data_IF_004253931331
#
_entry.id   IF_004253931331
#
_cell.length_a   1.000
_cell.length_b   1.000
_cell.length_c   1.000
_cell.angle_alpha   90.00
_cell.angle_beta   90.00
_cell.angle_gamma   90.00
#
_symmetry.space_group_name_H-M   'P 1'
#
loop_
_entity.id
_entity.type
_entity.pdbx_description
1 polymer ?
#
# COMPACT_ATOMS: atom_id res chain seq x y z
N UNK A 1 19.10 40.74 -3.03
CA UNK A 1 18.80 41.94 -2.51
C UNK A 1 17.57 42.53 -2.14
N UNK A 2 16.82 42.01 -1.10
CA UNK A 2 15.88 42.98 -0.10
C UNK A 2 15.42 42.50 0.54
N UNK A 3 15.78 42.99 1.61
CA UNK A 3 15.52 42.70 3.33
C UNK A 3 14.34 43.44 4.10
N UNK A 4 13.08 42.53 4.24
CA UNK A 4 12.22 43.19 4.74
C UNK A 4 11.87 42.96 6.91
N UNK A 5 12.61 43.37 7.89
CA UNK A 5 12.76 43.42 9.00
C UNK A 5 11.39 43.96 8.94
N UNK A 6 10.58 43.66 10.20
CA UNK A 6 9.46 44.25 11.47
C UNK A 6 8.97 43.74 12.58
N UNK A 7 9.78 43.88 13.41
CA UNK A 7 9.14 44.84 13.93
C UNK A 7 8.81 44.34 15.68
N UNK A 8 8.92 44.22 16.83
CA UNK A 8 7.87 43.62 18.13
C UNK A 8 7.33 44.90 18.35
N UNK A 9 6.08 44.39 18.64
CA UNK A 9 4.83 45.44 19.99
C UNK A 9 4.99 44.39 21.06
N UNK A 10 5.64 44.87 22.36
CA UNK A 10 5.42 44.51 23.52
C UNK A 10 4.08 45.28 24.18
N UNK A 11 2.91 44.35 24.79
CA UNK A 11 2.11 45.31 25.14
C UNK A 11 1.78 44.45 26.74
N UNK A 12 2.49 45.35 27.96
CA UNK A 12 2.34 45.02 29.11
C UNK A 12 1.05 45.64 29.83
N UNK A 13 -0.10 44.89 30.11
CA UNK A 13 -1.09 45.13 31.24
C UNK A 13 -0.88 44.11 32.31
N UNK A 14 -0.41 44.85 33.54
CA UNK A 14 -0.98 44.82 34.89
C UNK A 14 -2.37 44.96 35.02
N UNK A 15 -3.21 44.17 35.85
CA UNK A 15 -4.70 44.48 36.34
C UNK A 15 -4.50 43.63 38.00
N UNK A 16 -4.18 43.98 38.69
CA UNK A 16 -4.49 43.64 40.02
C UNK A 16 -6.52 43.84 40.01
N UNK A 17 -6.54 42.51 40.87
CA UNK A 17 -8.48 42.67 41.69
C UNK A 17 -7.87 41.64 42.70
N UNK A 18 -8.61 42.72 43.39
CA UNK A 18 -8.51 41.84 45.33
C UNK A 18 -9.35 40.94 45.36
N UNK A 19 -9.15 39.97 46.81
CA UNK A 19 -10.44 38.56 47.14
C UNK A 19 -11.31 39.42 47.77
N UNK A 20 -12.46 38.83 47.97
CA UNK A 20 -13.05 38.64 49.19
C UNK A 20 -12.69 37.19 49.46
N UNK A 21 -12.33 36.12 50.82
CA UNK A 21 -12.22 35.53 51.68
C UNK A 21 -14.16 35.11 51.92
N UNK A 22 -14.83 34.27 50.97
CA UNK A 22 -15.73 33.72 51.91
C UNK A 22 -15.49 32.08 52.33
N UNK A 23 -15.54 31.60 53.77
CA UNK A 23 -15.13 30.40 54.10
C UNK A 23 -16.68 29.56 53.93
N UNK A 24 -16.67 28.90 53.56
CA UNK A 24 -17.53 27.80 53.45
C UNK A 24 -17.20 26.53 53.96
N UNK A 25 -17.80 26.31 55.21
CA UNK A 25 -17.48 25.07 55.91
C UNK A 25 -17.88 23.73 54.92
N UNK A 26 -17.24 23.08 54.21
CA UNK A 26 -17.96 21.94 53.84
C UNK A 26 -17.55 20.42 55.00
N UNK A 27 -18.76 19.47 55.49
CA UNK A 27 -19.23 18.56 55.54
C UNK A 27 -17.59 17.32 54.92
N UNK A 28 -17.30 16.89 55.54
CA UNK A 28 -16.72 15.77 54.58
C UNK A 28 -17.47 14.65 54.65
N UNK A 29 -18.08 14.34 53.07
CA UNK A 29 -18.69 13.14 53.12
C UNK A 29 -17.49 11.87 52.75
N UNK A 30 -17.68 10.68 53.42
CA UNK A 30 -16.74 9.29 53.05
C UNK A 30 -16.47 9.20 51.75
N UNK A 31 -15.27 9.04 51.40
CA UNK A 31 -15.16 8.65 49.97
C UNK A 31 -15.45 7.20 49.75
N UNK A 32 -16.57 7.03 48.55
CA UNK A 32 -17.52 6.35 48.02
C UNK A 32 -16.09 5.70 47.31
N UNK A 33 -16.07 4.41 47.05
CA UNK A 33 -14.60 3.51 46.12
C UNK A 33 -15.49 3.85 44.83
N UNK A 34 -13.65 4.11 44.41
CA UNK A 34 -13.91 4.72 43.03
C UNK A 34 -14.16 3.30 42.05
N UNK A 35 -14.95 3.31 41.10
CA UNK A 35 -14.86 2.07 40.20
C UNK A 35 -13.86 2.01 39.78
N UNK A 36 -12.96 0.11 39.59
CA UNK A 36 -12.24 -0.28 39.17
C UNK A 36 -12.80 -0.05 37.62
N UNK A 37 -12.36 0.64 36.94
CA UNK A 37 -12.72 1.11 36.14
C UNK A 37 -11.31 0.00 34.97
N UNK A 38 -11.16 -1.07 34.00
CA UNK A 38 -10.68 -1.51 33.67
C UNK A 38 -9.99 -0.03 32.63
N UNK A 39 -8.52 0.19 32.86
CA UNK A 39 -7.82 1.12 31.76
C UNK A 39 -8.22 0.40 30.48
N UNK A 40 -8.68 1.02 29.61
CA UNK A 40 -8.41 1.48 28.28
C UNK A 40 -7.19 1.32 27.86
N UNK A 41 -6.82 0.61 26.78
CA UNK A 41 -5.34 0.15 26.15
C UNK A 41 -4.64 1.82 26.19
N UNK A 42 -3.37 2.00 26.80
CA UNK A 42 -2.74 3.44 26.57
C UNK A 42 -2.75 3.44 25.47
N UNK A 43 -2.54 5.03 25.12
CA UNK A 43 -2.79 5.54 23.93
C UNK A 43 -0.69 4.92 23.05
N UNK A 44 0.41 5.36 24.17
CA UNK A 44 1.42 5.11 23.93
C UNK A 44 1.53 3.52 22.73
N UNK A 45 0.96 2.51 22.99
CA UNK A 45 1.60 1.27 22.41
C UNK A 45 0.94 1.40 21.04
N UNK A 46 -0.42 2.04 20.82
CA UNK A 46 -0.76 2.02 19.77
C UNK A 46 0.13 3.31 18.22
N UNK A 47 0.80 4.08 18.77
CA UNK A 47 1.99 4.92 18.45
C UNK A 47 2.91 4.31 17.94
N UNK A 48 3.47 3.53 18.61
CA UNK A 48 4.98 2.17 18.88
C UNK A 48 4.51 1.64 16.87
N UNK A 49 3.20 0.97 17.59
CA UNK A 49 2.82 -0.01 15.87
C UNK A 49 3.30 0.46 14.92
N UNK A 50 2.23 1.97 14.67
CA UNK A 50 2.47 3.04 14.10
C UNK A 50 3.97 3.14 13.35
N UNK A 51 4.40 3.34 14.40
CA UNK A 51 5.71 4.37 14.21
C UNK A 51 6.73 2.94 13.48
N UNK A 52 7.01 1.41 13.58
CA UNK A 52 7.88 0.69 13.25
C UNK A 52 6.94 0.23 11.90
N UNK A 53 6.01 0.21 11.32
CA UNK A 53 5.58 0.05 10.44
C UNK A 53 6.01 0.84 9.55
N UNK A 54 5.55 2.22 9.89
CA UNK A 54 6.15 3.39 8.98
C UNK A 54 7.60 3.27 8.63
N UNK A 55 8.64 3.13 9.70
CA UNK A 55 9.49 2.42 9.62
C UNK A 55 10.04 1.22 8.85
N UNK A 56 9.45 0.07 8.91
CA UNK A 56 10.05 -0.94 8.08
C UNK A 56 9.42 -0.82 6.36
N UNK A 57 7.99 0.70 6.23
CA UNK A 57 7.71 0.49 4.56
C UNK A 57 8.78 1.52 4.26
N UNK A 58 9.32 2.49 4.86
CA UNK A 58 10.53 3.30 4.68
C UNK A 58 11.87 2.70 4.24
N UNK A 59 11.83 1.96 4.66
CA UNK A 59 13.07 0.50 4.44
C UNK A 59 12.65 -0.03 3.50
N UNK A 60 11.10 -0.13 2.79
CA UNK A 60 11.05 -0.93 1.90
C UNK A 60 11.21 -0.31 0.72
N UNK A 61 10.66 1.47 1.23
CA UNK A 61 11.31 2.11 -0.38
C UNK A 61 12.55 2.01 -1.01
N UNK A 62 13.87 1.72 -0.12
CA UNK A 62 14.78 1.81 -0.73
C UNK A 62 15.37 0.61 -0.58
N UNK A 63 14.21 -0.67 -0.49
CA UNK A 63 15.07 -1.70 -1.28
C UNK A 63 14.44 -2.21 -2.90
N UNK A 64 15.44 -2.31 -3.43
CA UNK A 64 15.97 -2.68 -4.51
C UNK A 64 16.12 -4.13 -4.68
N UNK A 65 15.16 -5.04 -5.55
CA UNK A 65 15.52 -6.47 -5.42
C UNK A 65 14.57 -6.87 -6.21
N UNK A 66 14.91 -8.32 -6.66
CA UNK A 66 13.75 -8.91 -7.75
C UNK A 66 13.65 -10.40 -6.46
N UNK A 67 12.12 -10.30 -6.76
CA UNK A 67 11.20 -11.57 -5.24
C UNK A 67 10.36 -12.30 -5.86
N UNK A 68 10.07 -13.51 -5.63
CA UNK A 68 8.91 -13.95 -6.15
C UNK A 68 8.04 -14.57 -4.57
N UNK A 69 6.92 -14.35 -4.76
CA UNK A 69 5.75 -14.83 -4.20
C UNK A 69 4.33 -15.67 -4.36
N UNK A 70 3.93 -16.52 -3.60
CA UNK A 70 3.13 -16.86 -3.63
C UNK A 70 2.44 -16.05 -3.51
N UNK A 71 1.01 -16.28 -4.37
CA UNK A 71 -0.42 -15.01 -4.17
C UNK A 71 -1.23 -16.42 -4.46
N UNK A 72 -2.33 -16.48 -3.36
CA UNK A 72 -3.41 -17.14 -2.94
C UNK A 72 -4.51 -16.02 -3.12
N UNK A 73 -5.49 -16.19 -4.47
CA UNK A 73 -5.93 -15.14 -4.40
C UNK A 73 -7.51 -15.26 -3.64
N UNK A 74 -8.48 -13.97 -3.66
CA UNK A 74 -9.64 -14.66 -2.69
C UNK A 74 -10.15 -15.70 -3.35
N UNK A 75 -10.42 -15.04 -4.76
CA UNK A 75 -11.14 -16.62 -5.66
C UNK A 75 -10.27 -16.95 -6.91
N UNK A 76 -9.87 -18.45 -6.96
CA UNK A 76 -9.21 -18.90 -7.72
C UNK A 76 -7.99 -19.67 -7.23
N UNK A 77 -7.06 -19.95 -8.04
CA UNK A 77 -6.09 -20.66 -8.12
C UNK A 77 -4.66 -20.09 -7.78
N UNK A 78 -3.90 -20.43 -6.84
CA UNK A 78 -2.64 -20.41 -6.39
C UNK A 78 -1.93 -20.03 -7.80
N UNK A 79 -0.56 -18.69 -7.57
CA UNK A 79 -0.62 -18.41 -8.54
C UNK A 79 1.46 -17.62 -7.80
N UNK A 80 2.80 -17.91 -8.84
CA UNK A 80 3.59 -17.33 -8.51
C UNK A 80 3.63 -15.68 -9.16
N UNK A 81 3.80 -14.98 -8.13
CA UNK A 81 3.82 -13.61 -9.20
C UNK A 81 5.90 -13.14 -9.05
N UNK A 82 6.17 -12.35 -9.76
CA UNK A 82 7.32 -11.88 -9.54
C UNK A 82 7.22 -10.46 -9.51
N UNK A 83 8.48 -9.52 -8.05
CA UNK A 83 7.94 -8.26 -8.49
C UNK A 83 9.40 -8.14 -8.55
N UNK A 84 10.09 -7.00 -9.58
CA UNK A 84 11.51 -6.14 -9.53
C UNK A 84 11.14 -5.02 -9.12
N UNK A 85 12.36 -4.65 -8.31
CA UNK A 85 12.45 -3.00 -8.01
C UNK A 85 13.77 -2.83 -8.42
N UNK A 86 13.64 -2.09 -9.32
CA UNK A 86 14.98 -1.42 -9.83
C UNK A 86 16.02 -0.27 -9.28
N UNK A 87 17.52 -0.38 -9.40
CA UNK A 87 18.21 0.60 -8.80
C UNK A 87 18.11 1.91 -8.83
N UNK A 88 17.32 1.94 -10.38
CA UNK A 88 17.38 3.59 -10.86
C UNK A 88 15.48 4.17 -10.10
N UNK A 89 14.71 2.90 -9.64
CA UNK A 89 13.38 3.53 -8.97
C UNK A 89 12.26 2.95 -10.14
N UNK A 90 12.69 2.39 -11.47
CA UNK A 90 11.65 1.65 -11.83
C UNK A 90 11.48 0.33 -11.31
N UNK A 91 10.17 -0.17 -11.44
CA UNK A 91 9.34 -1.19 -10.89
C UNK A 91 8.67 -2.41 -12.39
N UNK A 92 8.47 -3.48 -11.73
CA UNK A 92 7.82 -4.20 -12.71
C UNK A 92 6.77 -5.70 -11.73
N UNK A 93 5.74 -5.54 -11.63
CA UNK A 93 5.27 -7.04 -11.07
C UNK A 93 4.34 -7.81 -12.11
N UNK A 94 4.79 -9.03 -12.66
CA UNK A 94 3.94 -9.77 -13.33
C UNK A 94 3.18 -10.69 -12.59
N UNK A 95 2.16 -10.66 -13.06
CA UNK A 95 0.76 -11.64 -12.43
C UNK A 95 0.14 -12.48 -13.75
N UNK A 96 0.83 -13.57 -13.37
CA UNK A 96 0.17 -14.84 -14.11
C UNK A 96 -1.28 -15.18 -13.82
N UNK A 97 -2.30 -15.14 -15.22
CA UNK A 97 -3.39 -15.86 -15.58
C UNK A 97 -4.32 -14.40 -14.70
N UNK A 98 -3.99 -13.01 -14.86
CA UNK A 98 -5.18 -12.26 -14.60
C UNK A 98 -5.87 -11.63 -15.42
N UNK A 99 -5.43 -11.91 -16.78
CA UNK A 99 -6.58 -11.19 -17.66
C UNK A 99 -7.37 -11.89 -18.37
N UNK A 100 -8.64 -11.56 -18.76
CA UNK A 100 -9.52 -12.16 -19.75
C UNK A 100 -9.92 -13.38 -18.84
N UNK A 101 -10.31 -13.08 -17.90
CA UNK A 101 -10.73 -14.73 -17.08
C UNK A 101 -9.66 -15.91 -16.52
N UNK A 102 -8.62 -14.86 -16.58
CA UNK A 102 -7.22 -16.08 -15.80
C UNK A 102 -6.31 -16.77 -17.35
N UNK A 103 -6.90 -16.27 -18.27
CA UNK A 103 -6.36 -16.85 -19.64
C UNK A 103 -4.64 -16.02 -20.14
N UNK A 104 -4.98 -14.59 -19.86
CA UNK A 104 -4.00 -14.17 -20.27
C UNK A 104 -2.90 -13.59 -18.89
N UNK A 105 -1.15 -13.93 -18.96
CA UNK A 105 -0.68 -13.44 -18.05
C UNK A 105 -0.51 -12.01 -18.32
N UNK A 106 -0.08 -11.16 -16.62
CA UNK A 106 -0.02 -9.30 -17.52
C UNK A 106 1.16 -9.01 -16.98
N UNK A 107 1.78 -8.23 -17.03
CA UNK A 107 2.94 -7.15 -16.27
C UNK A 107 2.51 -6.10 -16.24
N UNK A 108 2.52 -5.23 -14.98
CA UNK A 108 2.78 -3.67 -14.74
C UNK A 108 4.32 -3.40 -14.39
N UNK A 109 4.09 -2.81 -15.09
CA UNK A 109 5.77 -1.91 -15.21
C UNK A 109 5.26 -0.32 -14.86
N UNK A 110 6.22 0.52 -13.75
CA UNK A 110 6.71 1.92 -14.12
C UNK A 110 8.08 2.20 -14.52
N UNK A 111 8.17 3.21 -15.64
CA UNK A 111 9.52 3.16 -16.20
C UNK A 111 9.70 4.65 -16.01
N UNK A 112 10.84 5.26 -16.93
CA UNK A 112 10.91 6.66 -17.08
C UNK A 112 10.38 7.28 -18.14
N UNK A 113 9.68 6.36 -18.84
CA UNK A 113 8.55 6.58 -20.44
C UNK A 113 7.32 6.16 -20.40
N UNK A 114 6.75 6.01 -18.59
CA UNK A 114 5.46 6.32 -17.86
C UNK A 114 4.95 4.71 -17.41
N UNK A 115 3.62 4.45 -17.14
CA UNK A 115 3.41 2.94 -16.58
C UNK A 115 3.09 2.92 -18.11
N UNK A 116 3.21 1.44 -17.50
CA UNK A 116 2.64 0.11 -19.08
C UNK A 116 1.95 -1.10 -18.18
N UNK A 117 0.70 -1.22 -19.55
CA UNK A 117 0.41 -2.77 -19.03
C UNK A 117 1.24 -3.52 -20.39
N UNK A 118 1.72 -4.70 -19.79
CA UNK A 118 2.00 -5.67 -21.15
C UNK A 118 1.36 -7.17 -20.74
N UNK A 119 0.39 -7.29 -22.12
CA UNK A 119 0.13 -8.98 -22.21
C UNK A 119 1.38 -9.82 -22.20
N UNK A 120 1.49 -10.61 -21.93
CA UNK A 120 2.41 -11.89 -21.90
C UNK A 120 2.14 -13.09 -22.40
N UNK A 121 2.96 -14.20 -23.24
CA UNK A 121 2.96 -15.19 -23.90
C UNK A 121 2.13 -16.44 -22.21
N UNK A 122 1.11 -16.66 -22.66
CA UNK A 122 0.69 -18.09 -21.41
C UNK A 122 -0.44 -19.07 -22.21
N UNK A 123 -0.71 -20.14 -21.70
CA UNK A 123 -0.70 -21.39 -22.32
C UNK A 123 -2.38 -21.03 -23.16
N UNK A 124 -2.82 -19.47 -22.56
CA UNK A 124 -4.34 -19.36 -22.61
C UNK A 124 -4.04 -18.62 -24.20
N UNK A 125 -2.95 -17.83 -23.87
CA UNK A 125 -2.44 -16.89 -25.08
C UNK A 125 -1.12 -16.89 -25.52
N UNK A 126 -1.10 -17.26 -26.91
CA UNK A 126 -0.24 -17.51 -27.84
C UNK A 126 0.90 -16.17 -28.44
N UNK A 127 0.14 -15.03 -28.05
CA UNK A 127 0.77 -13.97 -29.17
C UNK A 127 1.75 -13.32 -28.30
N UNK A 128 3.01 -13.11 -29.06
CA UNK A 128 3.96 -11.90 -28.59
C UNK A 128 3.87 -11.13 -27.33
N UNK A 129 4.44 -10.97 -26.58
CA UNK A 129 3.83 -9.65 -25.37
C UNK A 129 4.43 -8.86 -26.38
N UNK A 130 3.37 -7.70 -25.75
CA UNK A 130 2.99 -6.60 -26.29
C UNK A 130 2.20 -5.75 -25.21
N UNK A 131 3.07 -4.45 -25.32
CA UNK A 131 3.20 -3.21 -24.13
C UNK A 131 1.66 -2.04 -24.61
N UNK A 132 1.04 -1.72 -23.69
CA UNK A 132 -0.15 -0.58 -23.81
C UNK A 132 0.30 0.43 -23.11
N UNK A 133 0.75 2.35 -23.15
CA UNK A 133 0.75 2.52 -22.08
C UNK A 133 -0.29 3.86 -21.51
N UNK A 134 -0.34 3.22 -20.62
CA UNK A 134 -1.69 3.49 -19.33
C UNK A 134 -1.57 5.08 -19.00
N UNK A 135 -0.46 5.61 -18.54
CA UNK A 135 -0.21 6.93 -18.36
C UNK A 135 1.58 7.16 -17.53
N UNK A 136 0.95 8.06 -16.91
CA UNK A 136 2.42 8.82 -16.87
C UNK A 136 3.32 8.11 -15.43
N UNK A 137 4.16 7.52 -14.89
CA UNK A 137 4.42 6.69 -14.20
C UNK A 137 4.41 6.46 -12.46
N UNK A 138 3.97 7.70 -12.41
CA UNK A 138 3.44 7.83 -11.13
C UNK A 138 1.81 7.96 -10.96
N UNK A 139 1.19 8.08 -12.31
CA UNK A 139 -0.24 7.79 -11.99
C UNK A 139 -0.83 6.14 -11.32
N UNK A 140 -2.07 6.42 -11.08
CA UNK A 140 -2.28 5.14 -10.46
C UNK A 140 -3.32 3.95 -11.55
N UNK A 141 -3.10 2.85 -11.36
CA UNK A 141 -3.24 1.98 -12.58
C UNK A 141 -4.91 2.15 -12.63
N UNK A 142 -5.82 2.23 -13.56
CA UNK A 142 -7.15 2.15 -13.76
C UNK A 142 -7.71 1.14 -13.14
N UNK A 143 -8.97 1.23 -12.13
CA UNK A 143 -9.40 0.31 -11.24
C UNK A 143 -9.54 -1.09 -12.10
N UNK A 144 -10.07 -1.15 -13.43
CA UNK A 144 -10.62 -1.98 -14.35
C UNK A 144 -9.32 -3.15 -14.73
N UNK A 145 -7.47 -2.24 -14.60
CA UNK A 145 -6.93 -3.28 -15.54
C UNK A 145 -5.65 -3.54 -14.15
N UNK A 146 -6.29 -3.10 -12.89
CA UNK A 146 -5.84 -3.12 -11.31
C UNK A 146 -5.94 -4.30 -10.57
N UNK A 147 -4.93 -5.53 -10.75
CA UNK A 147 -4.81 -6.36 -9.88
C UNK A 147 -4.51 -6.24 -8.14
N UNK A 148 -4.17 -4.92 -7.74
CA UNK A 148 -3.31 -4.66 -6.87
C UNK A 148 -2.65 -5.53 -6.37
N UNK A 149 -1.95 -6.30 -6.69
CA UNK A 149 -1.09 -7.18 -5.79
C UNK A 149 0.67 -6.67 -5.84
N UNK A 150 0.66 -5.30 -6.85
CA UNK A 150 1.61 -4.13 -6.87
C UNK A 150 1.54 -3.39 -5.81
N UNK A 151 0.31 -2.48 -5.37
CA UNK A 151 0.58 -1.90 -3.99
C UNK A 151 1.33 -2.01 -3.18
N UNK A 152 1.44 -3.10 -2.43
CA UNK A 152 2.16 -3.68 -1.63
C UNK A 152 3.62 -2.83 -1.16
N UNK A 153 4.01 -2.91 -2.99
CA UNK A 153 5.82 -2.68 -2.84
C UNK A 153 5.73 -1.22 -4.17
N UNK A 154 4.40 -0.29 -4.17
CA UNK A 154 4.45 0.83 -4.65
C UNK A 154 3.99 1.92 -3.86
N UNK A 155 2.62 2.37 -4.12
CA UNK A 155 2.22 3.27 -3.62
C UNK A 155 1.30 3.17 -2.29
N UNK A 156 1.20 1.99 -1.71
CA UNK A 156 0.68 1.60 -0.35
C UNK A 156 1.98 2.15 0.71
N UNK A 157 2.90 1.69 0.33
CA UNK A 157 4.47 2.55 0.72
C UNK A 157 4.54 3.90 1.57
N UNK A 158 3.98 4.95 0.82
CA UNK A 158 3.70 6.49 0.49
C UNK A 158 2.66 6.44 1.58
N UNK A 159 1.68 5.88 1.61
CA UNK A 159 0.05 5.29 2.63
C UNK A 159 0.51 5.60 4.04
N UNK A 160 1.50 4.32 4.10
CA UNK A 160 2.03 3.24 5.55
C UNK A 160 3.37 4.39 6.65
N UNK A 161 3.74 5.08 5.51
CA UNK A 161 4.63 6.22 5.75
C UNK A 161 4.65 7.88 6.56
N UNK A 162 3.18 8.11 5.51
CA UNK A 162 2.57 9.15 5.98
C UNK A 162 2.00 8.79 7.36
N UNK A 163 2.54 9.67 8.50
CA UNK A 163 1.72 9.98 9.74
C UNK A 163 0.52 10.03 9.95
N UNK A 164 -0.13 10.79 8.73
CA UNK A 164 -1.45 12.00 8.90
C UNK A 164 -2.61 10.55 8.12
N UNK A 165 -1.92 10.10 7.32
CA UNK A 165 -3.05 8.80 6.70
C UNK A 165 -3.94 8.28 7.76
N UNK A 166 -5.13 8.16 7.42
CA UNK A 166 -6.30 7.92 8.19
C UNK A 166 -6.28 6.43 8.82
N UNK A 167 -5.13 5.73 9.39
CA UNK A 167 -4.64 4.31 9.39
C UNK A 167 -4.76 4.11 11.65
N UNK A 168 -5.11 3.02 11.57
CA UNK A 168 -5.51 2.16 12.91
C UNK A 168 -4.28 1.26 12.96
N UNK A 169 -3.12 0.87 13.53
CA UNK A 169 -1.99 -0.22 13.22
C UNK A 169 -2.34 -0.84 14.61
N UNK A 170 -2.25 -1.94 14.83
CA UNK A 170 -1.95 -2.95 15.93
C UNK A 170 -1.03 -3.75 15.05
N UNK A 171 -0.15 -4.37 16.35
CA UNK A 171 0.44 -5.57 16.27
C UNK A 171 -0.29 -6.51 15.71
N UNK A 172 0.36 -7.64 14.97
CA UNK A 172 -0.79 -8.84 14.68
C UNK A 172 -0.02 -10.17 14.81
N UNK A 173 -0.47 -11.06 15.29
CA UNK A 173 -0.09 -12.73 15.38
C UNK A 173 0.11 -13.06 13.41
N UNK A 174 1.46 -13.14 13.31
CA UNK A 174 2.05 -13.68 11.79
C UNK A 174 1.39 -15.12 11.12
N UNK A 175 1.25 -14.47 9.68
CA UNK A 175 0.68 -15.54 9.31
C UNK A 175 1.33 -16.69 9.12
N UNK A 176 0.42 -17.95 8.38
CA UNK A 176 1.20 -19.35 8.95
C UNK A 176 2.42 -19.39 7.87
N UNK A 177 3.25 -19.73 8.38
CA UNK A 177 4.43 -20.10 7.28
C UNK A 177 5.23 -18.84 6.99
N UNK A 178 4.85 -17.57 7.74
CA UNK A 178 5.17 -16.37 7.09
C UNK A 178 6.15 -15.93 8.84
N UNK A 179 7.77 -15.03 7.98
CA UNK A 179 8.37 -14.79 9.17
C UNK A 179 8.46 -12.77 9.21
N UNK A 180 9.00 -12.61 10.33
CA UNK A 180 9.15 -10.80 10.58
C UNK A 180 7.82 -10.63 11.19
N UNK A 181 7.98 -9.48 11.36
CA UNK A 181 6.73 -8.46 12.50
C UNK A 181 5.69 -8.40 11.57
N UNK A 182 4.45 -8.43 12.32
CA UNK A 182 3.42 -7.73 11.10
C UNK A 182 1.89 -7.20 11.86
N UNK A 183 1.07 -6.31 11.12
CA UNK A 183 0.68 -5.29 12.08
C UNK A 183 -1.00 -5.61 11.32
N UNK A 184 -1.97 -5.80 11.98
CA UNK A 184 -2.81 -5.44 11.75
C UNK A 184 -3.70 -3.59 11.32
N UNK A 185 -3.74 -3.67 10.12
CA UNK A 185 -4.15 -2.16 9.42
C UNK A 185 -5.63 -2.04 9.52
N UNK A 186 -6.11 -0.87 9.58
CA UNK A 186 -7.76 -0.62 9.60
C UNK A 186 -7.82 0.77 9.08
N UNK A 187 -8.44 1.26 8.31
CA UNK A 187 -9.11 2.50 7.88
C UNK A 187 -9.76 2.91 9.44
N UNK A 188 -9.28 4.23 9.59
CA UNK A 188 -9.82 5.49 10.33
C UNK A 188 -11.16 6.04 9.87
N UNK A 189 -10.98 6.12 8.41
CA UNK A 189 -11.67 7.10 7.30
C UNK A 189 -13.24 6.78 7.33
N UNK A 190 -13.63 7.03 7.78
CA UNK A 190 -15.67 6.72 7.18
C UNK A 190 -15.42 7.53 5.82
N UNK A 191 -14.55 7.34 4.40
CA UNK A 191 -14.54 7.13 3.16
C UNK A 191 -14.82 5.83 2.50
N UNK A 192 -15.16 5.49 1.58
CA UNK A 192 -15.57 4.27 0.87
C UNK A 192 -14.08 4.19 0.69
N UNK A 193 -13.24 5.64 0.05
CA UNK A 193 -11.92 5.13 -0.46
C UNK A 193 -10.85 5.21 0.41
N UNK A 194 -10.84 4.18 1.25
CA UNK A 194 -9.22 4.09 2.14
C UNK A 194 -8.29 3.93 1.38
N UNK A 195 -7.28 4.70 1.60
CA UNK A 195 -5.65 4.73 0.54
C UNK A 195 -5.29 3.89 0.53
N UNK A 196 -5.42 2.76 0.77
CA UNK A 196 -5.10 1.08 0.91
C UNK A 196 -5.68 0.39 1.42
N UNK A 197 -5.77 -1.21 1.11
CA UNK A 197 -6.51 -2.23 1.83
C UNK A 197 -6.07 -2.79 2.80
N UNK A 198 -7.33 -2.82 4.20
CA UNK A 198 -7.38 -3.05 5.57
C UNK A 198 -6.98 -4.79 5.18
N UNK A 199 -6.20 -5.04 6.05
CA UNK A 199 -5.56 -6.00 6.24
C UNK A 199 -4.38 -6.39 7.12
N UNK A 200 -3.54 -7.28 6.63
CA UNK A 200 -2.23 -7.71 7.99
C UNK A 200 -0.99 -7.77 6.78
N UNK A 201 -0.53 -7.03 7.50
CA UNK A 201 0.74 -6.87 6.49
C UNK A 201 2.00 -7.42 7.34
N UNK A 202 3.14 -8.10 7.08
CA UNK A 202 4.23 -8.89 7.30
C UNK A 202 5.36 -8.24 7.16
N UNK A 203 6.35 -7.48 7.63
CA UNK A 203 7.95 -7.10 7.08
C UNK A 203 8.65 -8.12 7.62
N UNK A 204 10.19 -8.15 6.94
CA UNK A 204 10.80 -8.57 7.70
C UNK A 204 12.18 -7.33 7.80
N UNK A 205 12.71 -7.58 8.97
CA UNK A 205 13.40 -6.28 9.53
C UNK A 205 14.25 -5.47 8.62
N UNK A 206 14.54 -5.86 7.45
CA UNK A 206 15.20 -4.97 6.50
C UNK A 206 14.24 -4.41 5.53
N UNK A 207 12.46 -4.18 5.97
CA UNK A 207 11.77 -3.87 5.00
C UNK A 207 11.31 -4.48 4.07
N UNK A 208 11.58 -5.77 3.58
CA UNK A 208 11.06 -6.74 2.48
C UNK A 208 9.91 -7.17 3.02
N UNK A 209 8.85 -6.89 2.06
CA UNK A 209 7.64 -7.29 2.78
C UNK A 209 7.38 -8.73 2.69
N UNK A 210 7.49 -9.49 3.51
CA UNK A 210 7.05 -11.58 4.25
C UNK A 210 5.89 -11.27 3.50
N UNK A 211 4.56 -11.03 4.09
CA UNK A 211 3.73 -11.21 3.47
C UNK A 211 2.70 -10.13 3.17
N UNK A 212 1.74 -9.93 2.80
CA UNK A 212 0.43 -9.43 2.96
C UNK A 212 -1.02 -9.95 2.66
N UNK A 213 -2.15 -9.60 3.45
CA UNK A 213 -3.52 -10.48 3.32
C UNK A 213 -4.77 -9.25 3.84
N UNK A 214 -5.02 -9.08 2.12
CA UNK A 214 -6.02 -8.14 2.21
C UNK A 214 -6.95 -8.63 1.26
N UNK A 215 -8.15 -7.37 0.75
CA UNK A 215 -9.01 -7.69 -0.07
C UNK A 215 -8.55 -8.28 -1.49
N UNK A 216 -7.91 -8.63 -2.46
CA UNK A 216 -7.38 -8.99 -3.27
C UNK A 216 -7.02 -10.64 -3.36
N UNK A 217 -6.45 -11.12 -1.86
CA UNK A 217 -6.37 -12.31 -1.06
C UNK A 217 -4.83 -12.24 -0.71
N UNK A 218 -3.92 -13.37 -0.62
CA UNK A 218 -2.87 -13.01 0.11
C UNK A 218 -1.51 -13.64 -0.30
N UNK A 219 -0.55 -12.67 -0.37
CA UNK A 219 0.84 -12.27 -0.78
C UNK A 219 1.78 -13.43 -0.05
N UNK A 220 2.67 -14.23 -0.08
CA UNK A 220 3.99 -14.32 0.81
C UNK A 220 5.30 -14.59 -0.13
N UNK A 221 6.18 -14.24 0.41
CA UNK A 221 7.45 -13.93 0.03
C UNK A 221 7.59 -15.86 -0.07
N UNK A 222 8.46 -16.28 -1.36
CA UNK A 222 8.81 -17.10 -1.67
C UNK A 222 10.14 -17.55 -2.31
N UNK A 223 10.96 -17.90 -0.84
CA UNK A 223 11.78 -17.76 -1.29
C UNK A 223 12.88 -16.96 -0.87
N UNK A 224 14.45 -16.43 -1.05
CA UNK A 224 15.07 -15.43 -0.60
C UNK A 224 15.41 -14.27 -2.18
N UNK A 225 14.97 -13.13 -1.50
CA UNK A 225 15.07 -12.16 -2.99
C UNK A 225 16.32 -12.10 -3.31
N UNK A 226 16.22 -12.13 -4.58
CA UNK A 226 17.37 -11.94 -5.84
C UNK A 226 17.90 -10.17 -5.75
N UNK A 227 19.40 -10.27 -6.44
CA UNK A 227 19.68 -8.84 -6.72
C UNK A 227 18.95 -7.84 -7.44
N UNK A 228 18.41 -6.45 -7.20
CA UNK A 228 17.73 -5.89 -8.34
C UNK A 228 18.60 -5.43 -9.41
N UNK A 229 17.80 -5.49 -10.71
CA UNK A 229 18.45 -4.86 -11.95
C UNK A 229 18.90 -3.36 -11.80
N UNK A 230 19.22 -3.02 -12.77
CA UNK A 230 19.88 -1.54 -12.81
C UNK A 230 18.32 -0.72 -13.46
N UNK A 231 18.24 -1.16 -14.07
CA UNK A 231 16.84 -0.49 -14.86
C UNK A 231 15.78 -1.84 -15.03
N UNK A 232 14.74 -1.72 -14.93
CA UNK A 232 13.42 -2.71 -15.74
C UNK A 232 13.14 -2.33 -16.88
N UNK A 233 13.34 -3.64 -17.70
CA UNK A 233 12.75 -3.57 -19.21
C UNK A 233 11.27 -4.12 -19.21
N UNK A 234 10.18 -3.60 -20.19
CA UNK A 234 9.28 -3.51 -20.87
C UNK A 234 9.14 -5.38 -21.04
N UNK A 235 8.32 -5.55 -20.86
CA UNK A 235 7.80 -7.22 -21.21
C UNK A 235 7.98 -7.77 -22.67
N UNK A 236 8.06 -6.55 -23.18
CA UNK A 236 7.53 -6.32 -24.93
C UNK A 236 7.45 -5.00 -25.83
N UNK A 237 7.96 -4.88 -27.12
CA UNK A 237 6.81 -3.36 -27.70
C UNK A 237 5.99 -3.10 -27.02
N UNK A 238 6.24 -1.84 -27.31
CA UNK A 238 5.04 -0.45 -26.62
C UNK A 238 3.89 -0.07 -28.08
N UNK A 239 2.96 -0.83 -28.00
CA UNK A 239 1.74 -0.76 -29.12
C UNK A 239 0.60 -0.03 -28.93
N UNK A 240 0.40 0.52 -29.99
CA UNK A 240 -1.60 1.11 -30.11
C UNK A 240 -2.36 0.12 -29.14
N UNK A 241 -3.10 0.24 -28.62
CA UNK A 241 -3.78 -0.71 -28.55
C UNK A 241 -4.55 -0.49 -27.25
N UNK A 242 -5.91 -1.02 -27.15
CA UNK A 242 -6.08 -1.48 -25.67
C UNK A 242 -5.77 -2.35 -24.75
N UNK A 243 -5.73 -1.64 -23.18
CA UNK A 243 -4.69 -2.86 -22.37
C UNK A 243 -5.78 -4.17 -22.25
N UNK A 244 -5.22 -5.15 -21.56
CA UNK A 244 -6.13 -6.07 -21.17
C UNK A 244 -7.00 -6.17 -19.65
N UNK A 245 -8.15 -6.29 -19.68
CA UNK A 245 -8.96 -6.34 -18.63
C UNK A 245 -8.97 -7.38 -17.73
N UNK A 246 -9.75 -7.78 -16.92
CA UNK A 246 -9.82 -9.06 -15.64
C UNK A 246 -11.12 -9.71 -16.75
N UNK A 247 -12.15 -9.05 -17.36
CA UNK A 247 -13.02 -9.98 -17.69
C UNK A 247 -12.67 -10.26 -19.03
N UNK A 248 -13.63 -11.43 -19.51
CA UNK A 248 -14.01 -11.48 -20.53
C UNK A 248 -14.09 -10.85 -21.82
N UNK A 249 -13.19 -10.81 -22.80
CA UNK A 249 -13.96 -9.97 -23.96
C UNK A 249 -15.47 -10.43 -24.04
N UNK A 250 -16.34 -9.40 -24.57
CA UNK A 250 -17.88 -9.34 -25.04
C UNK A 250 -17.31 -10.06 -26.11
N UNK A 251 -18.83 -10.98 -26.57
CA UNK A 251 -19.01 -11.56 -27.34
C UNK A 251 -19.07 -10.65 -28.83
N UNK A 252 -19.33 -9.18 -28.34
CA UNK A 252 -19.65 -8.09 -29.38
C UNK A 252 -18.37 -7.60 -30.00
N UNK A 253 -17.41 -7.72 -28.87
CA UNK A 253 -15.80 -7.29 -29.72
C UNK A 253 -15.33 -8.09 -30.79
N UNK A 254 -15.91 -9.29 -31.12
CA UNK A 254 -15.12 -9.98 -32.02
C UNK A 254 -14.79 -9.63 -33.25
N UNK A 255 -13.81 -9.00 -34.26
CA UNK A 255 -13.26 -8.33 -35.06
C UNK A 255 -14.32 -9.30 -36.35
N UNK A 256 -15.29 -8.67 -37.27
CA UNK A 256 -16.17 -9.19 -37.94
C UNK A 256 -14.85 -9.94 -39.18
N UNK A 257 -15.10 -11.02 -38.97
CA UNK A 257 -14.14 -11.61 -40.19
C UNK A 257 -14.58 -11.84 -41.57
N UNK A 258 -13.93 -10.56 -41.92
CA UNK A 258 -14.29 -10.06 -43.61
C UNK A 258 -14.48 -11.61 -44.34
N UNK A 259 -15.52 -11.88 -44.89
CA UNK A 259 -15.75 -12.90 -45.77
C UNK A 259 -14.84 -12.60 -47.14
N UNK A 260 -14.16 -13.16 -47.44
CA UNK A 260 -13.37 -12.95 -49.21
C UNK A 260 -14.22 -12.16 -50.27
#
# INVERSE_FOLDING_TARGET
MHAHRRAARRLTGTLALTLPALLVACTADPPSPAPTGTADPVPAEVDAARDEIAALAAAAQDRHLTATYTYEPADGATRTITVTSANDGTWRVDVPGWGQGGTVDVSLAATGDGLFQCALPSAGWAQPAGCVRLGDADDAVPRRLDPRVQHPFTDWLDVLTDRRAPLAVSPATPLPGVSGECYSIESTSASLNAPLDVGIYCYLPDGTPAAVRAAFGTLKLAGEPGAAPATVPLAGPVTEGEPVSRDLPSPTDSPSAGTP
#
